data_IF_110203688608
#
_entry.id   IF_110203688608
#
_cell.length_a   1.000
_cell.length_b   1.000
_cell.length_c   1.000
_cell.angle_alpha   90.00
_cell.angle_beta   90.00
_cell.angle_gamma   90.00
#
_symmetry.space_group_name_H-M   'P 1'
#
loop_
_entity.id
_entity.type
_entity.pdbx_description
1 polymer ?
#
# COMPACT_ATOMS: atom_id res chain seq x y z
N UNK A 1 9.87 -21.71 12.61
CA UNK A 1 8.88 -20.89 12.61
C UNK A 1 9.12 -21.12 14.41
N UNK A 2 9.34 -19.82 15.00
CA UNK A 2 9.43 -20.32 16.17
C UNK A 2 8.68 -19.96 17.32
N UNK A 3 7.84 -21.37 17.37
CA UNK A 3 7.09 -21.51 18.54
C UNK A 3 7.27 -21.00 19.69
N UNK A 4 7.94 -21.45 20.68
CA UNK A 4 8.26 -20.77 21.60
C UNK A 4 8.45 -19.38 21.66
N UNK A 5 7.96 -18.56 21.16
CA UNK A 5 8.32 -17.45 21.01
C UNK A 5 7.07 -16.85 20.57
N UNK A 6 6.03 -17.24 19.86
CA UNK A 6 4.19 -17.29 19.67
C UNK A 6 3.70 -17.43 21.13
N UNK A 7 4.06 -18.91 21.68
CA UNK A 7 3.26 -19.10 22.60
C UNK A 7 3.79 -18.30 23.99
N UNK A 8 4.85 -18.01 23.96
CA UNK A 8 5.53 -16.81 25.08
C UNK A 8 4.04 -15.16 24.42
N UNK A 9 3.94 -14.81 23.47
CA UNK A 9 3.34 -13.52 23.34
C UNK A 9 1.69 -14.02 23.57
N UNK A 10 1.34 -15.15 23.14
CA UNK A 10 -0.03 -15.90 23.45
C UNK A 10 -0.37 -15.06 24.53
N UNK A 11 0.45 -15.76 25.69
CA UNK A 11 0.56 -15.76 26.92
C UNK A 11 0.56 -14.77 27.71
N UNK A 12 1.77 -13.41 26.94
CA UNK A 12 1.53 -12.31 27.53
C UNK A 12 0.03 -11.58 26.77
N UNK A 13 -0.10 -11.59 25.67
CA UNK A 13 -1.73 -10.95 25.05
C UNK A 13 -2.88 -11.58 26.07
N UNK A 14 -3.14 -13.05 26.37
CA UNK A 14 -3.94 -13.56 27.23
C UNK A 14 -3.47 -12.80 28.94
N UNK A 15 -2.61 -11.91 29.21
CA UNK A 15 -2.43 -11.66 30.78
C UNK A 15 -2.98 -10.07 30.71
N UNK A 16 -3.15 -9.40 29.51
CA UNK A 16 -3.48 -7.96 29.33
C UNK A 16 -4.68 -7.89 30.44
N UNK A 17 -5.12 -6.55 30.44
CA UNK A 17 -6.58 -6.20 30.92
C UNK A 17 -7.28 -5.94 29.31
N UNK A 18 -8.72 -5.58 29.67
CA UNK A 18 -9.41 -5.44 28.46
C UNK A 18 -9.23 -4.13 27.74
N UNK A 19 -8.25 -3.32 28.38
CA UNK A 19 -8.25 -2.06 28.01
C UNK A 19 -7.27 -2.18 26.83
N UNK A 20 -5.97 -2.71 27.61
CA UNK A 20 -4.56 -3.13 27.13
C UNK A 20 -4.42 -3.73 25.95
N UNK A 21 -5.53 -4.58 25.88
CA UNK A 21 -5.90 -5.55 24.74
C UNK A 21 -6.57 -5.07 23.62
N UNK A 22 -7.69 -3.89 23.74
CA UNK A 22 -7.85 -3.47 22.92
C UNK A 22 -7.06 -2.09 22.28
N UNK A 23 -6.29 -1.65 22.91
CA UNK A 23 -5.20 -0.87 22.17
C UNK A 23 -4.27 -1.68 22.00
N UNK A 24 -3.72 -2.72 22.03
CA UNK A 24 -3.05 -3.53 21.42
C UNK A 24 -3.80 -4.48 20.11
N UNK A 25 -4.96 -4.46 20.16
CA UNK A 25 -5.53 -4.71 18.51
C UNK A 25 -5.52 -3.31 17.73
N UNK A 26 -5.96 -2.07 18.16
CA UNK A 26 -6.24 -0.99 17.83
C UNK A 26 -4.47 -0.87 16.89
N UNK A 27 -3.02 -1.29 17.62
CA UNK A 27 -1.80 -0.95 17.11
C UNK A 27 -1.27 -2.32 16.45
N UNK A 28 -1.83 -3.68 16.80
CA UNK A 28 -1.54 -4.47 15.77
C UNK A 28 -2.24 -4.72 14.53
N UNK A 29 -3.26 -4.25 14.49
CA UNK A 29 -4.50 -4.22 13.33
C UNK A 29 -4.85 -2.77 12.79
N UNK A 30 -3.20 -2.11 13.30
CA UNK A 30 -3.27 -0.88 12.17
C UNK A 30 -2.05 -1.65 10.84
N UNK A 31 -3.29 -2.06 10.58
CA UNK A 31 -2.95 -2.44 9.25
C UNK A 31 -3.06 -1.46 8.34
N UNK A 32 -1.90 -0.84 8.09
CA UNK A 32 -1.05 0.28 7.26
C UNK A 32 -2.30 0.67 6.35
N UNK A 33 -3.05 1.65 6.72
CA UNK A 33 -3.73 2.39 5.74
C UNK A 33 -2.99 2.71 4.79
N UNK A 34 -2.05 2.15 4.34
CA UNK A 34 -1.75 2.32 2.82
C UNK A 34 -2.37 2.09 1.66
N UNK A 35 -2.70 3.18 1.27
CA UNK A 35 -3.64 3.67 0.27
C UNK A 35 -2.74 2.38 -0.81
N UNK A 36 -3.51 1.61 -1.47
CA UNK A 36 -2.86 0.36 -2.34
C UNK A 36 -2.62 1.14 -3.42
N UNK A 37 -1.72 1.40 -4.19
CA UNK A 37 -1.45 1.89 -5.50
C UNK A 37 -2.62 1.43 -6.73
N UNK A 38 -3.36 0.62 -6.45
CA UNK A 38 -4.88 0.72 -6.82
C UNK A 38 -5.99 1.93 -6.67
N UNK A 39 -5.88 1.79 -5.42
CA UNK A 39 -6.60 3.48 -4.89
C UNK A 39 -6.13 4.45 -5.28
N UNK A 40 -4.48 5.09 -5.61
CA UNK A 40 -3.79 5.92 -5.92
C UNK A 40 -4.05 6.46 -7.59
N UNK A 41 -4.03 5.36 -7.98
CA UNK A 41 -4.40 5.35 -9.55
C UNK A 41 -5.47 5.80 -9.65
N UNK A 42 -6.64 4.84 -8.94
CA UNK A 42 -8.23 5.27 -9.15
C UNK A 42 -8.41 7.05 -8.93
N UNK A 43 -7.93 7.26 -7.98
CA UNK A 43 -8.04 8.80 -7.38
C UNK A 43 -7.47 9.43 -8.59
N UNK A 44 -6.05 9.35 -9.17
CA UNK A 44 -5.59 10.21 -10.61
C UNK A 44 -6.59 10.26 -11.73
N UNK A 45 -6.87 9.04 -11.75
CA UNK A 45 -7.67 9.06 -13.34
C UNK A 45 -9.16 9.43 -12.53
N UNK A 46 -10.11 9.36 -11.78
CA UNK A 46 -10.93 10.19 -11.12
C UNK A 46 -10.78 11.47 -11.65
N UNK A 47 -9.69 12.15 -10.95
CA UNK A 47 -8.76 13.07 -11.20
C UNK A 47 -8.15 13.92 -12.27
N UNK A 48 -8.31 13.28 -13.27
CA UNK A 48 -7.89 13.51 -14.19
C UNK A 48 -6.51 14.08 -14.44
N UNK A 49 -5.77 13.93 -13.69
CA UNK A 49 -4.40 13.99 -13.34
C UNK A 49 -3.57 13.55 -14.98
N UNK A 50 -4.06 12.57 -15.32
CA UNK A 50 -3.27 12.10 -16.67
C UNK A 50 -3.71 12.40 -17.77
N UNK A 51 -4.81 13.61 -18.04
CA UNK A 51 -5.39 14.22 -19.23
C UNK A 51 -3.80 15.10 -20.03
N UNK A 52 -3.18 15.54 -19.35
CA UNK A 52 -2.21 15.97 -20.33
C UNK A 52 -1.46 14.82 -21.26
N UNK A 53 -1.39 13.47 -21.17
CA UNK A 53 -0.75 12.86 -22.16
C UNK A 53 -2.00 12.67 -23.15
N UNK A 54 -3.30 13.24 -23.00
CA UNK A 54 -3.59 13.08 -24.80
C UNK A 54 -3.17 14.58 -25.56
N UNK A 55 -2.84 15.87 -25.04
CA UNK A 55 -1.87 16.91 -25.36
C UNK A 55 -0.42 16.66 -25.67
N UNK A 56 0.14 15.41 -25.26
CA UNK A 56 1.50 15.30 -25.72
C UNK A 56 1.46 15.31 -27.15
N UNK A 57 2.84 16.30 -27.34
CA UNK A 57 3.04 16.27 -28.87
C UNK A 57 3.63 14.64 -29.34
N UNK A 58 3.15 14.44 -30.45
CA UNK A 58 3.79 13.00 -31.40
C UNK A 58 5.69 13.33 -31.37
N UNK A 59 6.42 13.15 -30.41
CA UNK A 59 8.16 13.54 -30.47
C UNK A 59 8.48 12.18 -30.52
N UNK A 60 7.59 10.86 -30.52
CA UNK A 60 8.41 9.50 -30.67
C UNK A 60 8.05 9.23 -32.43
N UNK A 61 8.64 9.54 -33.25
CA UNK A 61 8.73 9.38 -34.38
C UNK A 61 9.96 7.85 -34.68
N UNK A 62 8.95 6.62 -35.48
CA UNK A 62 9.59 5.47 -36.04
C UNK A 62 10.75 5.82 -36.92
N UNK A 63 11.10 7.08 -37.13
CA UNK A 63 12.13 7.50 -38.17
C UNK A 63 13.32 8.53 -37.05
N UNK A 64 13.79 7.63 -35.99
CA UNK A 64 15.13 7.67 -35.28
C UNK A 64 16.16 7.73 -36.05
N UNK A 65 16.28 7.41 -37.39
CA UNK A 65 17.13 7.73 -38.50
C UNK A 65 18.52 6.33 -37.90
N UNK A 66 17.44 5.54 -36.93
CA UNK A 66 18.38 4.03 -37.01
C UNK A 66 17.91 2.83 -37.40
N UNK A 67 18.49 2.17 -38.16
CA UNK A 67 18.20 1.13 -39.00
C UNK A 67 17.96 0.14 -38.04
N UNK A 68 16.47 -0.63 -38.01
CA UNK A 68 15.88 -1.72 -37.75
C UNK A 68 16.49 -3.33 -38.04
#
# INVERSE_FOLDING_TARGET
MNHKLVDSLITIIGSLSEEERENFEEKLFFDNNQIRTQELINLAQKGNSFDFLADEPDIYTLEDGESV
#
